data_IF_841405087540
#
_entry.id   IF_841405087540
#
_cell.length_a   1.000
_cell.length_b   1.000
_cell.length_c   1.000
_cell.angle_alpha   90.00
_cell.angle_beta   90.00
_cell.angle_gamma   90.00
#
_symmetry.space_group_name_H-M   'P 1'
#
loop_
_entity.id
_entity.type
_entity.pdbx_description
1 polymer ?
#
# COMPACT_ATOMS: atom_id res chain seq x y z
N UNK A 1 7.04 12.74 2.50
CA UNK A 1 7.28 11.63 3.75
C UNK A 1 7.39 12.27 5.08
N UNK A 2 6.88 11.18 5.53
CA UNK A 2 6.93 11.63 6.95
C UNK A 2 8.30 11.44 7.26
N UNK A 3 8.59 12.28 8.58
CA UNK A 3 10.03 12.32 8.60
C UNK A 3 10.28 10.95 9.64
N UNK A 4 11.96 10.48 9.53
CA UNK A 4 12.65 9.57 10.17
C UNK A 4 12.13 7.92 9.78
N UNK A 5 10.70 8.19 8.67
CA UNK A 5 10.01 6.56 7.92
C UNK A 5 11.20 5.99 7.20
N UNK A 6 12.14 6.32 6.21
CA UNK A 6 13.03 6.38 5.65
C UNK A 6 14.32 5.96 6.56
N UNK A 7 14.60 6.26 7.69
CA UNK A 7 15.59 6.18 8.82
C UNK A 7 15.33 4.74 9.24
N UNK A 8 13.74 4.74 9.60
CA UNK A 8 13.20 3.53 10.32
C UNK A 8 13.21 2.32 9.86
N UNK A 9 13.15 2.07 8.12
CA UNK A 9 13.14 1.06 7.33
C UNK A 9 14.49 0.45 7.02
N UNK A 10 15.84 1.53 6.99
CA UNK A 10 16.91 1.12 7.07
C UNK A 10 17.26 0.28 8.35
N UNK A 11 17.21 0.52 9.39
CA UNK A 11 17.20 -0.05 10.68
C UNK A 11 16.78 -1.28 10.78
N UNK A 12 15.45 -1.40 9.81
CA UNK A 12 14.85 -3.02 10.07
C UNK A 12 15.32 -3.79 9.30
N UNK A 13 16.16 -3.35 7.90
CA UNK A 13 17.02 -4.13 7.05
C UNK A 13 17.95 -4.47 7.25
N UNK A 14 19.14 -3.83 8.40
CA UNK A 14 20.17 -3.97 8.80
C UNK A 14 20.12 -4.78 9.65
N UNK A 15 18.49 -4.92 10.63
CA UNK A 15 18.45 -6.02 11.42
C UNK A 15 17.92 -7.06 10.94
N UNK A 16 18.26 -7.34 9.52
CA UNK A 16 17.59 -8.78 8.51
C UNK A 16 16.25 -9.28 8.37
N UNK A 17 15.27 -7.70 8.74
CA UNK A 17 13.83 -7.59 8.59
C UNK A 17 13.52 -7.61 6.76
N UNK A 18 12.32 -8.07 6.51
CA UNK A 18 11.46 -7.08 5.45
C UNK A 18 10.96 -6.21 5.57
N UNK A 19 10.34 -5.25 4.89
CA UNK A 19 9.67 -4.22 5.08
C UNK A 19 8.72 -4.36 3.84
N UNK A 20 7.09 -4.72 4.63
CA UNK A 20 6.04 -4.31 3.16
C UNK A 20 5.04 -3.73 3.81
N UNK A 21 4.33 -3.42 2.40
CA UNK A 21 3.25 -2.36 3.27
C UNK A 21 2.03 -3.16 3.10
N UNK A 22 1.06 -2.85 3.57
CA UNK A 22 -0.11 -3.18 3.53
C UNK A 22 -1.53 -2.16 3.87
N UNK A 23 -2.31 -2.49 2.90
CA UNK A 23 -3.20 -1.15 3.22
C UNK A 23 -4.37 -0.84 2.29
N UNK A 24 -5.54 -0.41 2.77
CA UNK A 24 -6.19 -0.03 2.36
C UNK A 24 -6.46 0.99 1.54
N UNK A 25 -6.80 1.11 0.08
CA UNK A 25 -6.82 2.46 -0.66
C UNK A 25 -8.48 2.24 -1.97
N UNK A 26 -9.78 2.34 -0.88
CA UNK A 26 -11.11 2.28 -1.32
C UNK A 26 -11.25 3.92 -2.14
N UNK A 27 -10.20 5.23 -2.12
CA UNK A 27 -10.42 6.07 -3.05
C UNK A 27 -10.62 5.38 -4.09
N UNK A 28 -10.24 4.33 -5.16
CA UNK A 28 -10.05 3.68 -6.67
C UNK A 28 -12.05 3.70 -6.21
N UNK A 29 -11.73 2.98 -5.44
CA UNK A 29 -13.87 1.66 -5.39
C UNK A 29 -14.73 2.86 -5.83
N UNK A 30 -14.66 4.23 -4.95
CA UNK A 30 -15.14 5.18 -4.28
C UNK A 30 -15.11 6.54 -5.44
N UNK A 31 -14.64 6.52 -6.63
CA UNK A 31 -13.84 7.60 -7.61
C UNK A 31 -13.66 8.78 -6.62
N UNK A 32 -12.70 8.44 -6.09
CA UNK A 32 -11.82 9.99 -5.25
C UNK A 32 -10.78 9.80 -5.65
N UNK A 33 -10.10 8.91 -6.48
CA UNK A 33 -9.35 8.66 -7.48
C UNK A 33 -9.20 7.84 -8.24
N UNK A 34 -8.74 7.93 -9.53
CA UNK A 34 -8.25 7.21 -10.91
C UNK A 34 -7.10 5.94 -10.44
N UNK A 35 -7.21 4.91 -10.52
CA UNK A 35 -6.07 4.07 -10.99
C UNK A 35 -4.85 4.53 -11.22
N UNK A 36 -4.26 5.07 -11.95
CA UNK A 36 -3.79 6.04 -12.73
C UNK A 36 -2.88 6.82 -11.46
N UNK A 37 -4.09 7.37 -11.19
CA UNK A 37 -3.79 8.31 -9.94
C UNK A 37 -2.61 7.79 -8.90
N UNK A 38 -3.44 6.16 -8.48
CA UNK A 38 -2.98 5.47 -7.14
C UNK A 38 -1.59 4.66 -7.86
N UNK A 39 -1.60 4.84 -9.20
CA UNK A 39 -0.38 4.17 -9.24
C UNK A 39 1.04 5.37 -9.82
N UNK A 40 0.87 6.49 -9.95
CA UNK A 40 1.54 7.62 -9.42
C UNK A 40 1.73 8.50 -8.16
N UNK A 41 1.16 7.95 -7.37
CA UNK A 41 1.41 7.65 -5.83
C UNK A 41 2.12 6.78 -5.16
N UNK A 42 2.15 5.71 -5.86
CA UNK A 42 3.08 4.48 -5.54
C UNK A 42 4.30 4.34 -6.25
N UNK A 43 4.58 4.97 -7.19
CA UNK A 43 5.59 5.00 -8.21
C UNK A 43 6.59 6.76 -7.43
N UNK A 44 5.81 7.62 -6.85
CA UNK A 44 6.24 8.54 -6.30
C UNK A 44 6.69 8.03 -4.84
N UNK A 45 6.26 7.40 -3.94
CA UNK A 45 6.47 6.49 -2.66
C UNK A 45 7.86 6.07 -2.61
N UNK A 46 7.80 5.09 -3.73
CA UNK A 46 9.00 4.27 -3.66
C UNK A 46 10.16 4.99 -4.36
N UNK A 47 10.42 6.34 -5.32
CA UNK A 47 11.18 7.22 -5.84
C UNK A 47 11.35 8.09 -4.54
N UNK A 48 10.65 8.45 -3.60
CA UNK A 48 11.37 9.04 -2.48
C UNK A 48 12.20 8.57 -1.11
N UNK A 49 11.95 6.94 -1.34
CA UNK A 49 12.39 6.43 -0.42
C UNK A 49 13.94 5.88 -1.19
N UNK A 50 13.30 5.63 -2.52
CA UNK A 50 15.23 5.29 -3.24
C UNK A 50 16.29 6.20 -2.86
N UNK A 51 15.79 7.57 -2.70
CA UNK A 51 16.62 9.04 -2.55
C UNK A 51 17.26 8.63 -1.46
N UNK A 52 16.85 7.95 -0.14
CA UNK A 52 17.93 7.78 1.09
C UNK A 52 18.11 6.16 1.05
N UNK A 53 18.36 5.53 -0.12
CA UNK A 53 18.71 3.72 0.27
C UNK A 53 17.57 3.50 0.77
N UNK A 54 16.13 3.98 1.11
CA UNK A 54 15.56 2.81 1.91
C UNK A 54 14.70 2.05 0.85
N UNK A 55 14.08 0.71 0.69
CA UNK A 55 13.71 0.23 0.03
C UNK A 55 12.13 -0.03 0.79
N UNK A 56 10.88 -0.93 -0.03
CA UNK A 56 9.83 -1.42 0.24
C UNK A 56 10.06 -3.09 -0.69
N UNK A 57 10.16 -4.22 0.44
CA UNK A 57 10.22 -5.49 -0.01
C UNK A 57 8.83 -6.11 -1.09
N UNK A 58 8.04 -5.52 -0.88
CA UNK A 58 6.89 -6.27 -1.36
C UNK A 58 5.49 -5.01 -0.64
N UNK A 59 4.37 -4.89 -1.72
CA UNK A 59 3.51 -3.67 -1.40
C UNK A 59 2.15 -4.60 -1.94
N UNK A 60 1.48 -4.79 -0.95
CA UNK A 60 -0.22 -5.21 -1.18
C UNK A 60 -1.21 -4.39 -0.69
N UNK A 61 -2.35 -3.84 -1.42
CA UNK A 61 -3.58 -3.21 -1.69
C UNK A 61 -4.54 -3.61 -1.99
N UNK A 62 -5.91 -2.90 -0.89
CA UNK A 62 -7.11 -3.85 -0.97
C UNK A 62 -7.61 -1.94 -2.02
N UNK A 63 -8.21 -2.90 -2.88
CA UNK A 63 -9.40 -1.60 -3.79
C UNK A 63 -10.78 -1.55 -3.32
N UNK A 64 -11.16 -2.60 -3.02
CA UNK A 64 -12.53 -2.76 -2.44
C UNK A 64 -13.13 -1.84 -1.74
N UNK A 65 -14.21 -2.03 -1.57
CA UNK A 65 -15.35 -1.26 -0.33
C UNK A 65 -16.96 -1.80 -0.63
N UNK A 66 -17.47 -1.96 0.21
CA UNK A 66 -18.54 -2.54 -0.09
C UNK A 66 -19.85 -1.31 -0.31
N UNK A 67 -19.55 -0.24 -0.31
CA UNK A 67 -20.17 1.05 -1.26
C UNK A 67 -19.38 1.65 -2.16
N UNK A 68 -18.77 0.86 -3.01
CA UNK A 68 -18.10 0.90 -3.99
C UNK A 68 -19.07 1.64 -4.85
N UNK A 69 -18.45 2.60 -5.77
CA UNK A 69 -19.51 3.36 -7.16
C UNK A 69 -18.80 2.33 -8.13
N UNK A 70 -17.55 1.88 -8.18
CA UNK A 70 -17.03 0.97 -9.46
C UNK A 70 -17.73 -0.47 -9.38
N UNK A 71 -18.82 -1.12 -10.04
CA UNK A 71 -18.96 -2.12 -10.03
C UNK A 71 -18.00 -3.39 -9.68
N UNK A 72 -16.95 -3.33 -10.07
CA UNK A 72 -16.13 -4.60 -9.96
C UNK A 72 -15.14 -4.48 -8.74
N UNK A 73 -15.51 -3.56 -7.89
CA UNK A 73 -14.58 -3.31 -6.65
C UNK A 73 -15.58 -2.87 -5.79
N UNK A 74 -17.35 -3.27 -5.83
CA UNK A 74 -17.60 -3.40 -4.93
C UNK A 74 -18.07 -4.69 -4.41
N UNK A 75 -17.43 -4.86 -2.95
CA UNK A 75 -17.16 -6.52 -2.54
C UNK A 75 -17.45 -6.45 -0.71
N UNK A 76 -17.83 -7.37 -0.41
CA UNK A 76 -16.80 -7.63 0.92
C UNK A 76 -15.90 -8.49 1.09
N UNK A 77 -14.71 -7.94 0.52
CA UNK A 77 -13.99 -9.20 0.38
C UNK A 77 -13.03 -9.73 1.50
N UNK A 78 -11.77 -10.75 1.21
CA UNK A 78 -11.21 -10.70 2.54
C UNK A 78 -9.88 -10.37 2.78
N UNK A 79 -9.17 -9.68 1.84
CA UNK A 79 -8.27 -8.86 1.65
C UNK A 79 -8.20 -6.86 2.28
N UNK A 80 -10.01 -6.83 2.94
CA UNK A 80 -9.64 -5.35 2.86
C UNK A 80 -9.76 -5.10 4.99
N UNK A 81 -8.56 -4.68 5.34
CA UNK A 81 -8.00 -4.94 6.99
C UNK A 81 -9.55 -4.50 7.76
N UNK A 82 -9.62 -5.30 8.68
CA UNK A 82 -8.93 -5.40 9.38
C UNK A 82 -8.53 -7.35 9.57
N UNK A 83 -9.22 -7.38 8.24
CA UNK A 83 -9.46 -9.02 7.83
C UNK A 83 -7.37 -9.41 7.48
N UNK A 84 -7.36 -10.69 7.88
CA UNK A 84 -5.51 -10.90 7.46
C UNK A 84 -5.46 -11.17 6.17
N UNK A 85 -6.20 -11.11 5.11
CA UNK A 85 -6.11 -12.03 3.73
C UNK A 85 -4.96 -11.19 2.77
N UNK A 86 -4.55 -9.64 3.20
CA UNK A 86 -3.25 -9.39 2.37
C UNK A 86 -1.75 -9.29 3.25
N UNK A 87 -2.03 -9.52 4.56
CA UNK A 87 -1.25 -10.28 5.29
C UNK A 87 -0.73 -11.69 4.90
N UNK A 88 -1.17 -12.61 5.19
CA UNK A 88 -1.71 -13.90 4.35
C UNK A 88 -1.07 -14.19 3.31
N UNK A 89 -1.25 -13.14 2.21
CA UNK A 89 -0.50 -13.29 0.63
C UNK A 89 1.17 -12.61 0.40
N UNK A 90 1.21 -12.15 1.86
CA UNK A 90 2.81 -11.34 1.79
C UNK A 90 3.96 -12.10 1.91
#
# INVERSE_FOLDING_TARGET
MIDGVPEAIRILHDAGYKVIIVSNQPGVAKKHMSNKTFEAIRCRLIDELSKTNSFIDAEFYCLHHPQAVVPDLKEVCDCRKPKPGLLIKA
#
